data_IF_519930268138
#
_entry.id   IF_519930268138
#
_cell.length_a   1.000
_cell.length_b   1.000
_cell.length_c   1.000
_cell.angle_alpha   90.00
_cell.angle_beta   90.00
_cell.angle_gamma   90.00
#
_symmetry.space_group_name_H-M   'P 1'
#
loop_
_entity.id
_entity.type
_entity.pdbx_description
1 polymer ?
#
# COMPACT_ATOMS: atom_id res chain seq x y z
N UNK A 1 -22.39 -22.42 -0.70
CA UNK A 1 -21.53 -21.18 0.02
C UNK A 1 -22.80 -20.92 1.23
N UNK A 2 -22.84 -20.70 2.64
CA UNK A 2 -23.94 -20.27 3.43
C UNK A 2 -24.00 -18.57 2.97
N UNK A 3 -25.70 -18.51 3.44
CA UNK A 3 -25.87 -17.53 3.28
C UNK A 3 -25.50 -16.12 4.60
N UNK A 4 -24.98 -17.02 5.25
CA UNK A 4 -24.15 -16.07 6.42
C UNK A 4 -22.65 -15.28 5.86
N UNK A 5 -22.82 -16.42 5.13
CA UNK A 5 -20.75 -16.26 5.04
C UNK A 5 -20.90 -14.80 3.97
N UNK A 6 -21.73 -14.71 2.81
CA UNK A 6 -22.13 -13.73 2.82
C UNK A 6 -22.27 -12.47 2.97
N UNK A 7 -23.53 -12.82 3.61
CA UNK A 7 -23.99 -11.82 4.26
C UNK A 7 -22.63 -11.05 5.13
N UNK A 8 -21.97 -11.51 5.85
CA UNK A 8 -20.62 -11.16 6.17
C UNK A 8 -20.32 -10.28 5.86
N UNK A 9 -19.52 -10.89 4.62
CA UNK A 9 -18.76 -10.34 3.14
C UNK A 9 -19.56 -9.09 2.74
N UNK A 10 -20.79 -8.98 2.56
CA UNK A 10 -21.18 -7.49 2.38
C UNK A 10 -21.70 -6.68 2.94
N UNK A 11 -21.70 -7.05 4.87
CA UNK A 11 -21.65 -6.26 5.75
C UNK A 11 -20.38 -5.35 5.58
N UNK A 12 -19.21 -5.78 6.21
CA UNK A 12 -18.21 -5.43 5.63
C UNK A 12 -17.95 -4.72 4.58
N UNK A 13 -17.97 -4.93 3.34
CA UNK A 13 -17.56 -3.55 2.15
C UNK A 13 -19.10 -3.14 2.00
N UNK A 14 -19.64 -3.32 2.54
CA UNK A 14 -20.75 -1.66 2.69
C UNK A 14 -20.26 -1.14 3.48
N UNK A 15 -19.90 -1.38 4.87
CA UNK A 15 -19.44 -0.35 6.12
C UNK A 15 -18.16 -0.03 5.48
N UNK A 16 -17.42 -0.70 4.36
CA UNK A 16 -15.78 -0.07 4.43
C UNK A 16 -16.08 0.95 2.92
N UNK A 17 -16.94 0.99 2.17
CA UNK A 17 -17.76 1.53 1.04
C UNK A 17 -18.02 2.86 1.75
N UNK A 18 -18.77 2.55 2.43
CA UNK A 18 -19.21 3.78 3.20
C UNK A 18 -19.03 4.68 4.08
N UNK A 19 -17.82 4.24 4.82
CA UNK A 19 -16.47 5.07 5.37
C UNK A 19 -15.43 5.50 4.62
N UNK A 20 -15.01 4.99 3.28
CA UNK A 20 -14.10 5.49 2.69
C UNK A 20 -14.91 6.77 1.62
N UNK A 21 -15.63 6.59 1.38
CA UNK A 21 -16.70 7.60 0.42
C UNK A 21 -17.02 8.45 1.32
N UNK A 22 -17.27 8.57 2.46
CA UNK A 22 -17.39 9.42 3.75
C UNK A 22 -16.02 10.57 3.88
N UNK A 23 -15.31 9.56 4.04
CA UNK A 23 -13.72 10.10 4.47
C UNK A 23 -13.13 10.81 3.20
N UNK A 24 -13.27 10.30 2.12
CA UNK A 24 -12.87 11.40 0.51
C UNK A 24 -13.75 12.01 0.88
N UNK A 25 -15.04 12.40 0.64
CA UNK A 25 -16.27 13.33 1.31
C UNK A 25 -15.92 15.14 2.22
N UNK A 26 -15.35 14.47 3.12
CA UNK A 26 -14.92 15.05 4.19
C UNK A 26 -13.84 15.64 4.17
N UNK A 27 -13.01 14.92 3.80
CA UNK A 27 -11.69 15.46 3.68
C UNK A 27 -11.01 16.24 3.25
N UNK A 28 -10.00 17.49 3.95
CA UNK A 28 -9.73 18.35 2.86
C UNK A 28 -8.40 18.20 2.03
N UNK A 29 -8.46 17.89 1.12
CA UNK A 29 -7.94 17.05 -0.06
C UNK A 29 -6.23 18.52 0.03
N UNK A 30 -6.40 19.30 0.53
CA UNK A 30 -4.75 19.77 1.17
C UNK A 30 -4.02 19.22 2.10
N UNK A 31 -4.67 18.84 2.50
CA UNK A 31 -4.28 18.31 4.05
C UNK A 31 -3.07 16.79 3.47
N UNK A 32 -3.48 15.72 2.55
CA UNK A 32 -2.78 14.76 2.28
C UNK A 32 -1.58 14.95 2.00
N UNK A 33 -0.83 13.84 2.43
CA UNK A 33 0.69 14.38 1.76
C UNK A 33 1.17 14.69 0.16
N UNK A 34 1.66 15.76 -0.08
CA UNK A 34 2.35 16.27 -1.71
C UNK A 34 0.65 16.77 -2.24
N UNK A 35 -0.04 17.14 -1.56
CA UNK A 35 -1.63 17.10 -2.17
C UNK A 35 -1.50 18.11 -2.96
N UNK A 36 -0.93 19.21 -3.05
CA UNK A 36 -0.72 21.00 -3.59
C UNK A 36 0.20 19.65 -4.74
N UNK A 37 1.02 19.65 -4.83
CA UNK A 37 2.17 19.22 -5.80
C UNK A 37 1.51 17.96 -6.49
N UNK A 38 0.39 17.12 -6.26
CA UNK A 38 -0.65 16.31 -6.49
C UNK A 38 -1.21 17.04 -7.77
N UNK A 39 -1.82 17.91 -7.22
CA UNK A 39 -2.64 18.65 -8.00
C UNK A 39 -1.86 19.73 -9.01
N UNK A 40 -1.43 20.42 -9.11
CA UNK A 40 -0.58 20.75 -10.19
C UNK A 40 0.20 19.81 -11.10
N UNK A 41 0.25 18.66 -10.77
CA UNK A 41 0.70 17.58 -11.98
C UNK A 41 -0.38 17.17 -12.84
N UNK A 42 -1.71 17.05 -11.57
CA UNK A 42 -3.01 16.26 -12.38
C UNK A 42 -3.57 17.86 -13.37
N UNK A 43 -3.28 18.81 -13.04
CA UNK A 43 -3.61 19.78 -13.66
C UNK A 43 -2.34 19.74 -15.13
N UNK A 44 -1.80 20.00 -14.92
CA UNK A 44 -0.46 20.09 -16.18
C UNK A 44 -1.03 18.92 -17.24
N UNK A 45 -1.00 17.80 -16.83
CA UNK A 45 -1.01 15.96 -17.48
C UNK A 45 -2.75 16.58 -18.19
N UNK A 46 -3.58 17.31 -17.67
CA UNK A 46 -5.26 17.34 -18.36
C UNK A 46 -4.70 18.21 -19.26
N UNK A 47 -4.24 19.23 -19.46
CA UNK A 47 -4.58 20.37 -19.98
C UNK A 47 -3.73 20.96 -20.54
N UNK A 48 -2.61 20.28 -20.83
CA UNK A 48 -1.45 20.37 -21.30
C UNK A 48 -1.22 19.56 -22.08
N UNK A 49 -1.63 17.93 -21.74
CA UNK A 49 -1.29 16.53 -22.50
C UNK A 49 0.41 15.89 -22.17
N UNK A 50 0.95 16.61 -21.34
CA UNK A 50 2.75 16.49 -21.23
C UNK A 50 2.56 16.41 -19.64
N UNK A 51 3.87 16.21 -19.39
CA UNK A 51 4.36 15.76 -17.88
C UNK A 51 4.86 16.77 -17.62
N UNK A 52 4.62 17.42 -15.92
CA UNK A 52 5.32 18.71 -15.76
C UNK A 52 6.64 18.70 -15.51
N UNK A 53 7.26 20.05 -15.75
CA UNK A 53 8.50 20.10 -15.20
C UNK A 53 9.04 20.38 -13.93
N UNK A 54 10.48 19.95 -13.55
CA UNK A 54 10.47 20.43 -11.99
C UNK A 54 9.79 21.42 -10.96
N UNK A 55 9.77 22.93 -11.80
CA UNK A 55 9.37 24.20 -11.74
C UNK A 55 7.49 23.92 -11.76
N UNK A 56 7.18 23.27 -12.39
CA UNK A 56 5.37 23.07 -11.85
C UNK A 56 5.12 22.16 -11.44
N UNK A 57 5.98 21.07 -10.61
CA UNK A 57 5.15 20.11 -9.56
C UNK A 57 6.25 19.61 -8.92
N UNK A 58 6.24 19.60 -7.37
CA UNK A 58 7.26 19.17 -6.65
C UNK A 58 7.11 17.26 -6.64
N UNK A 59 6.51 16.56 -7.34
CA UNK A 59 6.12 15.59 -7.46
C UNK A 59 6.37 14.99 -9.54
N UNK A 60 6.89 15.84 -10.00
CA UNK A 60 7.44 16.13 -11.36
C UNK A 60 7.87 14.45 -11.78
N UNK A 61 8.48 13.59 -10.60
CA UNK A 61 9.21 12.33 -11.28
C UNK A 61 8.23 11.27 -10.60
N UNK A 62 6.93 11.32 -10.35
CA UNK A 62 5.80 10.42 -10.37
C UNK A 62 5.34 9.86 -11.78
N UNK A 63 5.28 8.50 -11.99
CA UNK A 63 4.49 7.73 -13.15
C UNK A 63 3.00 8.61 -13.50
N UNK A 64 2.65 8.93 -14.57
CA UNK A 64 1.74 9.87 -15.34
C UNK A 64 0.25 9.00 -14.98
N UNK A 65 -0.40 7.92 -14.89
CA UNK A 65 -1.44 7.64 -15.04
C UNK A 65 -3.00 7.74 -14.09
N UNK A 66 -2.44 7.99 -12.66
CA UNK A 66 -2.95 8.43 -11.60
C UNK A 66 -3.78 9.65 -11.65
N UNK A 67 -2.71 10.85 -12.61
CA UNK A 67 -2.41 12.36 -12.11
C UNK A 67 -3.92 12.51 -13.35
N UNK A 68 -3.65 11.85 -14.32
CA UNK A 68 -3.74 11.71 -15.69
C UNK A 68 -5.72 11.59 -15.74
N UNK A 69 -5.53 10.35 -14.73
CA UNK A 69 -7.17 9.82 -15.06
C UNK A 69 -7.92 10.82 -13.43
N UNK A 70 -7.55 11.63 -12.52
CA UNK A 70 -7.74 12.64 -11.84
C UNK A 70 -8.12 13.53 -12.08
N UNK A 71 -7.01 14.11 -13.28
CA UNK A 71 -7.03 15.65 -13.48
C UNK A 71 -7.96 15.39 -14.77
N UNK A 72 -8.44 14.29 -15.84
CA UNK A 72 -9.32 14.30 -16.90
C UNK A 72 -10.55 14.02 -16.03
N UNK A 73 -10.70 13.35 -14.53
CA UNK A 73 -12.74 13.58 -13.88
C UNK A 73 -12.45 14.52 -13.22
N UNK A 74 -11.60 15.60 -12.89
CA UNK A 74 -11.66 16.84 -12.32
C UNK A 74 -12.23 17.85 -13.46
N UNK A 75 -11.56 17.73 -14.44
CA UNK A 75 -12.19 18.73 -15.50
C UNK A 75 -13.29 18.50 -16.24
N UNK A 76 -14.04 16.98 -15.91
CA UNK A 76 -14.92 16.99 -16.15
C UNK A 76 -16.31 17.65 -15.30
N UNK A 77 -16.02 17.09 -13.87
CA UNK A 77 -16.71 17.15 -12.94
C UNK A 77 -16.56 18.68 -13.06
N UNK A 78 -15.51 19.98 -13.15
CA UNK A 78 -15.82 21.67 -13.41
C UNK A 78 -16.17 21.77 -14.53
N UNK A 79 -16.22 21.51 -16.08
CA UNK A 79 -16.95 21.46 -17.02
C UNK A 79 -18.78 21.03 -16.52
N UNK A 80 -19.27 20.38 -15.82
CA UNK A 80 -20.59 19.84 -15.78
C UNK A 80 -21.15 20.59 -14.45
N UNK A 81 -20.27 22.04 -13.99
CA UNK A 81 -20.42 22.65 -12.59
C UNK A 81 -20.74 21.76 -11.34
N UNK A 82 -20.26 20.58 -10.97
CA UNK A 82 -20.47 19.38 -9.87
C UNK A 82 -19.70 19.73 -8.76
N UNK A 83 -18.84 20.78 -8.73
CA UNK A 83 -18.32 21.33 -7.52
C UNK A 83 -16.19 20.90 -8.25
N UNK A 84 -15.88 20.62 -6.38
CA UNK A 84 -14.14 21.20 -6.35
C UNK A 84 -13.34 19.93 -7.45
N UNK A 85 -12.61 20.30 -7.93
CA UNK A 85 -12.23 19.98 -9.10
C UNK A 85 -11.09 18.25 -9.13
N UNK A 86 -10.57 18.67 -7.26
CA UNK A 86 -9.88 17.40 -6.41
C UNK A 86 -10.65 16.14 -5.83
N UNK A 87 -12.11 16.79 -5.66
CA UNK A 87 -13.04 15.79 -4.97
C UNK A 87 -13.04 14.33 -6.23
N UNK A 88 -13.11 14.34 -7.52
CA UNK A 88 -13.49 13.27 -8.09
C UNK A 88 -11.69 12.09 -8.08
N UNK A 89 -10.76 13.16 -7.78
CA UNK A 89 -9.26 11.90 -7.43
C UNK A 89 -9.36 11.34 -6.14
N UNK A 90 -10.18 12.34 -5.11
CA UNK A 90 -10.47 11.43 -3.84
C UNK A 90 -11.44 10.37 -3.92
N UNK A 91 -12.14 10.46 -5.07
CA UNK A 91 -13.65 9.09 -4.87
C UNK A 91 -12.74 8.29 -5.74
N UNK A 92 -11.95 8.93 -6.51
CA UNK A 92 -11.67 7.54 -7.63
C UNK A 92 -10.20 6.68 -6.27
N UNK A 93 -9.52 7.80 -5.46
CA UNK A 93 -8.77 6.74 -4.52
C UNK A 93 -9.55 6.04 -3.70
N UNK A 94 -10.70 6.69 -2.92
CA UNK A 94 -12.00 5.83 -1.92
C UNK A 94 -12.03 4.27 -3.00
N UNK A 95 -12.85 4.25 -4.25
CA UNK A 95 -13.17 3.22 -4.88
C UNK A 95 -11.86 2.56 -5.28
N UNK A 96 -10.21 2.85 -5.00
CA UNK A 96 -9.01 2.01 -5.53
C UNK A 96 -8.84 1.25 -4.17
N UNK A 97 -9.13 2.06 -2.81
CA UNK A 97 -8.89 1.50 -1.71
C UNK A 97 -10.27 0.18 -1.35
N UNK A 98 -11.12 0.68 -2.07
CA UNK A 98 -12.36 -0.48 -1.77
C UNK A 98 -12.24 -1.97 -2.56
N UNK A 99 -11.75 -1.07 -3.75
CA UNK A 99 -11.19 -2.53 -4.63
C UNK A 99 -9.63 -3.11 -4.15
N UNK A 100 -9.28 -2.61 -3.85
CA UNK A 100 -7.90 -3.27 -2.73
C UNK A 100 -8.90 -4.46 -1.73
N UNK A 101 -9.64 -4.15 -1.10
CA UNK A 101 -10.42 -4.76 0.32
C UNK A 101 -11.03 -6.19 -1.03
N UNK A 102 -11.87 -5.77 -1.44
CA UNK A 102 -12.37 -6.83 -2.74
C UNK A 102 -11.13 -7.97 -3.49
N UNK A 103 -10.18 -7.58 -3.98
CA UNK A 103 -9.27 -7.87 -4.42
C UNK A 103 -8.02 -8.77 -3.42
N UNK A 104 -8.27 -8.76 -2.24
CA UNK A 104 -7.48 -9.06 -0.93
C UNK A 104 -8.65 -10.30 -0.38
N UNK A 105 -9.61 -10.06 -0.65
CA UNK A 105 -10.89 -11.09 -0.54
C UNK A 105 -10.48 -12.22 -1.29
N UNK A 106 -10.73 -11.80 -3.12
CA UNK A 106 -10.52 -12.52 -4.11
C UNK A 106 -9.24 -13.71 -3.97
N UNK A 107 -8.39 -12.93 -3.68
CA UNK A 107 -6.70 -13.49 -3.59
C UNK A 107 -6.61 -14.56 -2.53
N UNK A 108 -7.43 -14.65 -0.95
CA UNK A 108 -7.29 -15.09 -0.64
C UNK A 108 -8.22 -16.37 -0.96
N UNK A 109 -9.32 -16.38 -1.19
CA UNK A 109 -10.25 -17.08 -1.89
C UNK A 109 -9.57 -17.96 -3.05
N UNK A 110 -8.45 -17.63 -3.76
CA UNK A 110 -7.80 -18.70 -4.82
C UNK A 110 -6.64 -19.49 -4.07
N UNK A 111 -6.02 -18.82 -3.00
CA UNK A 111 -4.83 -19.50 -2.62
C UNK A 111 -5.56 -20.73 -1.54
N UNK A 112 -6.64 -20.26 -0.87
CA UNK A 112 -7.60 -21.17 -0.06
C UNK A 112 -9.38 -21.19 -0.16
N UNK A 113 -9.72 -21.87 -1.13
CA UNK A 113 -11.13 -21.86 -1.48
C UNK A 113 -12.08 -22.59 -0.57
N UNK A 114 -11.78 -22.91 0.24
CA UNK A 114 -12.47 -23.73 1.45
C UNK A 114 -12.50 -23.13 3.08
N UNK A 115 -11.21 -22.04 3.18
CA UNK A 115 -11.11 -21.61 4.53
C UNK A 115 -11.41 -20.05 4.78
N UNK A 116 -13.26 -19.94 4.62
CA UNK A 116 -14.08 -18.98 5.06
C UNK A 116 -13.62 -17.82 6.29
N UNK A 117 -12.78 -18.43 7.28
CA UNK A 117 -12.72 -17.77 8.08
C UNK A 117 -11.10 -16.78 7.56
N UNK A 118 -10.70 -17.34 6.91
CA UNK A 118 -9.38 -16.75 6.15
C UNK A 118 -9.52 -15.83 5.58
N UNK A 119 -10.84 -15.71 4.72
CA UNK A 119 -11.33 -14.86 3.48
C UNK A 119 -11.53 -13.53 4.60
N UNK A 120 -12.54 -14.05 5.79
CA UNK A 120 -13.04 -13.07 6.67
C UNK A 120 -12.41 -12.19 7.27
N UNK A 121 -11.12 -12.73 7.67
CA UNK A 121 -10.10 -11.94 8.32
C UNK A 121 -9.35 -11.15 7.73
N UNK A 122 -8.33 -12.00 6.68
CA UNK A 122 -8.11 -11.24 5.58
C UNK A 122 -8.97 -9.65 4.74
N UNK A 123 -10.31 -9.32 4.54
CA UNK A 123 -11.06 -8.44 4.68
C UNK A 123 -10.81 -7.83 5.95
N UNK A 124 -11.44 -8.15 7.01
CA UNK A 124 -11.17 -7.06 7.51
C UNK A 124 -10.33 -6.93 8.21
N UNK A 125 -9.12 -7.31 7.99
CA UNK A 125 -7.52 -6.59 7.99
C UNK A 125 -7.33 -5.82 7.57
N UNK A 126 -7.74 -5.63 6.16
CA UNK A 126 -6.79 -5.28 4.98
C UNK A 126 -7.99 -3.42 5.13
N UNK A 127 -9.52 -3.80 5.70
CA UNK A 127 -10.97 -2.54 5.51
C UNK A 127 -10.06 -2.16 6.86
N UNK A 128 -9.22 -2.90 7.88
CA UNK A 128 -8.91 -1.86 9.30
C UNK A 128 -8.06 -1.47 9.28
N UNK A 129 -7.36 -1.43 8.41
CA UNK A 129 -6.04 -0.80 8.02
C UNK A 129 -5.89 0.42 8.25
N UNK A 130 -4.91 1.86 9.04
CA UNK A 130 -5.26 3.28 9.03
C UNK A 130 -4.87 3.80 7.92
N UNK A 131 -3.54 2.72 7.37
CA UNK A 131 -2.82 3.52 6.13
C UNK A 131 -3.52 3.12 5.09
N UNK A 132 -4.34 2.01 4.76
CA UNK A 132 -5.30 2.18 3.95
C UNK A 132 -6.36 3.24 4.14
N UNK A 133 -6.95 3.45 4.81
CA UNK A 133 -8.00 4.36 4.67
C UNK A 133 -7.89 5.74 4.64
N UNK A 134 -6.69 5.96 5.21
CA UNK A 134 -6.33 7.58 5.12
C UNK A 134 -5.52 8.34 3.77
N UNK A 135 -4.91 6.93 2.96
CA UNK A 135 -4.41 7.26 1.88
C UNK A 135 -6.00 7.13 0.63
N UNK A 136 -7.08 6.75 1.14
CA UNK A 136 -8.31 6.23 0.14
C UNK A 136 -9.04 8.09 0.71
N UNK A 137 -8.91 8.54 1.36
CA UNK A 137 -9.45 9.87 1.46
C UNK A 137 -8.94 11.07 1.02
N UNK A 138 -7.13 10.92 0.68
CA UNK A 138 -6.53 11.78 -0.13
C UNK A 138 -6.59 11.90 -1.03
N UNK A 139 -5.61 13.10 -2.09
CA UNK A 139 -6.02 13.07 -3.58
C UNK A 139 -4.78 12.58 -3.52
N UNK A 140 -4.70 11.21 -3.54
CA UNK A 140 -2.97 10.41 -4.18
C UNK A 140 -3.25 9.12 -4.98
N UNK A 141 -1.90 9.04 -5.22
CA UNK A 141 -1.98 7.76 -6.26
C UNK A 141 -1.73 6.90 -5.61
N UNK A 142 -1.48 6.06 -4.51
CA UNK A 142 -0.95 5.10 -3.83
C UNK A 142 -2.13 3.67 -4.05
N UNK A 143 -3.71 4.15 -3.69
CA UNK A 143 -4.35 3.37 -3.64
C UNK A 143 -4.74 2.47 -5.09
N UNK A 144 -4.36 3.47 -5.50
CA UNK A 144 -4.77 2.75 -7.37
C UNK A 144 -3.60 1.74 -7.77
N UNK A 145 -2.36 2.04 -7.10
CA UNK A 145 -1.75 1.19 -7.92
C UNK A 145 -1.56 0.11 -6.85
N UNK A 146 -1.92 0.14 -5.56
CA UNK A 146 -2.08 -1.34 -4.85
C UNK A 146 -3.42 -1.69 -5.12
N UNK A 147 -3.99 -1.09 -5.58
CA UNK A 147 -5.42 -2.25 -6.14
C UNK A 147 -5.02 -3.04 -7.56
N UNK A 148 -4.24 -1.97 -7.86
CA UNK A 148 -3.63 -2.54 -9.50
C UNK A 148 -2.88 -3.92 -9.39
N UNK A 149 -1.86 -3.45 -8.59
CA UNK A 149 -0.55 -4.67 -8.26
C UNK A 149 -1.51 -5.58 -7.77
N UNK A 150 -2.13 -5.24 -6.54
CA UNK A 150 -3.02 -6.72 -5.95
C UNK A 150 -4.04 -7.36 -7.16
N UNK A 151 -4.55 -7.05 -7.95
CA UNK A 151 -5.28 -7.51 -9.41
C UNK A 151 -4.27 -8.18 -9.92
N UNK A 152 -2.92 -7.84 -9.82
CA UNK A 152 -2.04 -8.49 -10.88
C UNK A 152 -1.37 -9.98 -10.24
N UNK A 153 -1.54 -9.75 -8.80
CA UNK A 153 -1.16 -11.29 -8.06
C UNK A 153 -1.91 -11.91 -8.02
N UNK A 154 -3.62 -11.60 -7.86
CA UNK A 154 -4.35 -12.16 -7.89
C UNK A 154 -4.63 -13.04 -9.39
N UNK A 155 -4.35 -12.56 -10.35
CA UNK A 155 -4.48 -12.87 -11.50
C UNK A 155 -2.87 -14.21 -11.91
N UNK A 156 -2.05 -13.39 -11.55
CA UNK A 156 -0.98 -14.49 -10.85
C UNK A 156 -1.24 -15.83 -10.25
N UNK A 157 -1.62 -15.22 -9.09
CA UNK A 157 -1.47 -16.50 -8.45
C UNK A 157 -2.72 -17.40 -8.76
N UNK A 158 -3.96 -16.70 -9.73
CA UNK A 158 -5.14 -17.81 -10.20
C UNK A 158 -4.12 -19.12 -11.18
N UNK A 159 -3.54 -17.72 -11.80
CA UNK A 159 -2.94 -18.84 -13.14
C UNK A 159 -2.12 -19.61 -12.51
N UNK A 160 -0.51 -19.86 -12.05
CA UNK A 160 -0.18 -20.29 -11.45
C UNK A 160 -0.50 -21.82 -10.57
N UNK A 161 -1.67 -21.39 -10.23
CA UNK A 161 -2.85 -23.33 -9.56
C UNK A 161 -3.58 -23.59 -10.45
N UNK A 162 -3.59 -23.04 -11.77
CA UNK A 162 -4.49 -23.93 -12.83
C UNK A 162 -3.79 -23.82 -13.87
N UNK A 163 -3.20 -22.82 -14.96
CA UNK A 163 -2.57 -22.78 -16.29
C UNK A 163 -1.98 -21.39 -16.08
N UNK A 164 -0.85 -20.86 -15.83
CA UNK A 164 -0.32 -20.19 -16.50
C UNK A 164 -0.43 -19.85 -18.04
N UNK A 165 -1.26 -19.30 -18.91
CA UNK A 165 -1.57 -18.76 -20.33
C UNK A 165 -0.78 -17.30 -20.30
N UNK A 166 -0.58 -17.41 -21.48
CA UNK A 166 -0.14 -16.26 -22.29
C UNK A 166 -1.25 -14.99 -22.17
N UNK A 167 -2.46 -15.33 -22.53
CA UNK A 167 -3.70 -14.32 -21.91
C UNK A 167 -4.04 -14.36 -20.32
N UNK A 168 -3.37 -14.96 -19.60
CA UNK A 168 -3.24 -14.60 -18.22
C UNK A 168 -2.09 -13.96 -18.16
N UNK A 169 -0.84 -14.50 -18.78
CA UNK A 169 0.26 -13.46 -17.93
C UNK A 169 -0.05 -12.00 -18.78
N UNK A 170 -0.41 -11.94 -20.01
CA UNK A 170 -0.48 -10.39 -20.85
C UNK A 170 -1.45 -9.75 -19.41
N UNK A 171 -2.66 -9.98 -19.21
CA UNK A 171 -3.33 -9.43 -18.10
C UNK A 171 -2.82 -9.16 -16.71
N UNK A 172 -1.35 -10.52 -16.08
CA UNK A 172 -1.15 -9.59 -15.34
C UNK A 172 0.10 -8.81 -15.33
N UNK A 173 0.66 -8.51 -16.28
CA UNK A 173 1.41 -7.58 -17.02
C UNK A 173 1.24 -6.45 -17.30
N UNK A 174 -0.30 -6.32 -17.68
CA UNK A 174 -1.10 -5.18 -17.65
C UNK A 174 -1.60 -4.34 -16.76
N UNK A 175 -2.17 -5.18 -15.47
CA UNK A 175 -2.87 -4.56 -14.33
C UNK A 175 -1.16 -4.10 -13.79
N UNK A 176 0.39 -5.25 -13.43
CA UNK A 176 1.02 -4.61 -13.01
C UNK A 176 1.91 -2.98 -13.43
N UNK A 177 2.18 -3.64 -15.03
CA UNK A 177 2.18 -2.23 -16.18
C UNK A 177 1.58 -0.55 -15.26
N UNK A 178 0.40 -1.16 -15.60
CA UNK A 178 -0.39 0.00 -14.76
C UNK A 178 0.17 0.36 -13.56
N UNK A 179 -0.24 -0.53 -12.55
CA UNK A 179 0.28 -0.25 -11.25
C UNK A 179 1.66 0.62 -11.09
N UNK A 180 3.11 0.00 -11.67
CA UNK A 180 3.84 1.06 -11.92
C UNK A 180 3.51 2.08 -12.62
N UNK A 181 3.11 2.48 -13.62
CA UNK A 181 3.03 3.63 -14.27
C UNK A 181 1.60 4.50 -13.45
N UNK A 182 1.41 3.79 -12.46
CA UNK A 182 0.60 4.69 -11.16
C UNK A 182 2.17 5.39 -10.44
N UNK A 183 2.22 4.24 -9.90
CA UNK A 183 3.66 4.39 -8.93
C UNK A 183 4.68 3.39 -9.14
N UNK A 184 5.64 4.11 -9.23
CA UNK A 184 6.91 2.99 -9.52
C UNK A 184 7.16 2.06 -8.31
N UNK A 185 6.93 2.15 -7.03
CA UNK A 185 6.51 1.61 -5.84
C UNK A 185 5.84 -0.12 -6.12
N UNK A 186 5.22 -0.07 -7.59
CA UNK A 186 4.58 -1.51 -7.52
C UNK A 186 5.61 -2.35 -7.83
N UNK A 187 7.20 -1.43 -8.81
CA UNK A 187 7.89 -2.35 -9.42
C UNK A 187 8.40 -3.56 -8.55
N UNK A 188 8.44 -3.65 -6.89
CA UNK A 188 9.43 -4.36 -6.95
C UNK A 188 8.39 -5.89 -6.48
N UNK A 189 6.83 -5.41 -6.85
CA UNK A 189 5.50 -6.38 -6.65
C UNK A 189 5.58 -7.34 -8.41
N UNK A 190 5.82 -6.59 -9.70
CA UNK A 190 6.21 -6.60 -10.72
C UNK A 190 7.48 -7.90 -10.95
N UNK A 191 8.39 -7.57 -10.04
CA UNK A 191 9.32 -8.35 -10.15
C UNK A 191 9.53 -9.52 -9.47
N UNK A 192 8.71 -9.83 -7.82
CA UNK A 192 8.26 -10.67 -7.26
C UNK A 192 7.36 -11.66 -8.09
N UNK A 193 6.34 -10.90 -9.12
CA UNK A 193 5.70 -11.94 -9.69
C UNK A 193 6.41 -12.31 -11.05
N UNK A 194 7.45 -12.07 -11.53
CA UNK A 194 8.15 -12.67 -12.94
C UNK A 194 9.41 -13.28 -12.33
N UNK A 195 9.86 -13.26 -11.06
CA UNK A 195 10.38 -14.42 -10.31
C UNK A 195 9.40 -15.65 -10.14
N UNK A 196 8.41 -15.62 -9.46
CA UNK A 196 7.66 -16.27 -9.12
C UNK A 196 7.31 -17.38 -10.46
N UNK A 197 6.72 -16.80 -11.23
CA UNK A 197 6.84 -17.06 -13.10
C UNK A 197 7.53 -17.60 -13.36
N UNK A 198 8.89 -17.28 -13.24
CA UNK A 198 10.16 -17.87 -13.67
C UNK A 198 10.65 -19.32 -13.17
N UNK A 199 10.31 -19.55 -11.87
CA UNK A 199 10.61 -20.30 -10.60
C UNK A 199 9.45 -21.64 -11.51
N UNK A 200 8.67 -21.36 -11.93
CA UNK A 200 7.46 -21.73 -12.38
C UNK A 200 7.33 -22.51 -13.80
N UNK A 201 8.39 -21.77 -14.62
CA UNK A 201 8.23 -22.35 -16.30
C UNK A 201 10.07 -22.53 -15.66
N UNK A 202 10.72 -22.70 -15.11
CA UNK A 202 11.74 -24.03 -15.18
C UNK A 202 11.39 -24.97 -14.91
N UNK A 203 10.36 -24.98 -14.05
CA UNK A 203 10.24 -26.65 -13.88
C UNK A 203 9.31 -27.26 -15.40
N UNK A 204 8.52 -26.45 -15.61
CA UNK A 204 7.08 -26.55 -16.94
C UNK A 204 7.91 -26.09 -18.09
N UNK A 205 9.20 -25.66 -18.47
CA UNK A 205 9.34 -25.03 -19.92
C UNK A 205 9.34 -24.16 -20.73
N UNK A 206 7.62 -23.71 -19.94
CA UNK A 206 7.45 -22.84 -20.37
C UNK A 206 6.98 -21.42 -20.43
N UNK A 207 8.32 -20.42 -20.68
CA UNK A 207 9.26 -19.14 -20.93
C UNK A 207 8.23 -17.97 -21.15
N UNK A 208 7.24 -18.91 -22.31
CA UNK A 208 6.60 -17.90 -23.10
C UNK A 208 5.58 -16.74 -22.22
N UNK A 209 4.50 -17.44 -21.79
CA UNK A 209 4.01 -16.23 -20.77
C UNK A 209 4.54 -15.58 -19.73
N UNK A 210 5.90 -15.84 -19.20
CA UNK A 210 7.07 -15.16 -18.62
C UNK A 210 7.56 -13.86 -19.08
N UNK A 211 7.83 -14.25 -20.97
CA UNK A 211 8.43 -13.02 -21.42
C UNK A 211 6.92 -12.32 -21.85
N UNK A 212 5.76 -13.09 -21.94
CA UNK A 212 4.64 -12.17 -22.11
C UNK A 212 4.06 -11.01 -21.23
N UNK A 213 4.33 -11.57 -19.69
CA UNK A 213 3.85 -10.81 -18.67
C UNK A 213 5.11 -9.49 -18.62
N UNK A 214 6.15 -9.70 -19.01
CA UNK A 214 7.13 -8.83 -18.63
C UNK A 214 7.17 -7.96 -19.72
N UNK A 215 6.86 -8.50 -21.36
CA UNK A 215 6.70 -7.22 -22.69
C UNK A 215 5.48 -6.24 -22.06
N UNK A 216 4.51 -6.97 -21.73
CA UNK A 216 3.76 -5.97 -21.49
C UNK A 216 3.59 -5.03 -20.14
N UNK A 217 4.20 -5.54 -19.17
CA UNK A 217 4.34 -4.28 -18.11
C UNK A 217 5.46 -3.63 -19.20
N UNK A 218 6.37 -4.00 -19.22
CA UNK A 218 7.42 -2.98 -19.82
C UNK A 218 7.16 -2.43 -20.74
N UNK A 219 5.89 -2.87 -21.97
CA UNK A 219 5.63 -1.83 -22.86
C UNK A 219 4.82 -0.13 -22.23
N UNK A 220 4.53 -1.05 -21.24
CA UNK A 220 3.12 0.33 -20.23
C UNK A 220 4.17 1.10 -19.24
N UNK A 221 5.14 0.91 -18.84
CA UNK A 221 5.99 1.40 -17.91
C UNK A 221 7.51 2.13 -18.66
N UNK A 222 8.06 1.48 -19.74
CA UNK A 222 9.28 1.86 -20.31
C UNK A 222 9.07 2.78 -20.66
N UNK A 223 8.11 3.75 -21.15
CA UNK A 223 7.86 4.61 -22.03
C UNK A 223 7.87 6.27 -20.70
N UNK A 224 7.66 5.88 -19.86
CA UNK A 224 7.87 6.67 -18.62
C UNK A 224 8.99 6.87 -18.58
N UNK A 225 10.08 5.87 -17.68
CA UNK A 225 11.25 5.08 -17.88
C UNK A 225 12.02 6.16 -18.81
N UNK A 226 11.93 5.94 -20.03
CA UNK A 226 12.69 6.29 -21.09
C UNK A 226 12.58 8.19 -21.26
N UNK A 227 11.04 8.68 -21.08
CA UNK A 227 10.95 9.76 -20.97
C UNK A 227 11.79 10.81 -19.32
N UNK A 228 11.82 10.00 -18.39
CA UNK A 228 12.95 10.16 -17.19
C UNK A 228 14.26 10.40 -17.42
N UNK A 229 14.69 9.52 -18.13
CA UNK A 229 16.34 9.33 -18.43
C UNK A 229 16.46 10.27 -19.51
N UNK A 230 15.49 10.69 -20.50
CA UNK A 230 16.02 11.60 -21.66
C UNK A 230 15.98 13.01 -20.47
N UNK A 231 14.61 13.07 -19.97
CA UNK A 231 14.68 14.73 -19.76
C UNK A 231 15.68 15.03 -18.61
N UNK A 232 15.54 13.82 -17.72
CA UNK A 232 16.30 14.45 -16.27
C UNK A 232 17.71 13.39 -16.35
N UNK A 233 17.77 13.08 -17.04
CA UNK A 233 19.44 11.95 -17.09
C UNK A 233 19.24 10.30 -16.36
N UNK A 234 17.93 10.43 -15.92
CA UNK A 234 17.89 9.38 -14.73
C UNK A 234 16.78 8.61 -15.29
N UNK A 235 16.38 7.31 -15.51
CA UNK A 235 15.20 6.50 -15.10
C UNK A 235 14.49 6.46 -14.13
N UNK A 236 15.25 6.58 -12.82
CA UNK A 236 14.68 6.79 -11.21
C UNK A 236 14.84 8.19 -10.31
N UNK A 237 14.97 9.52 -11.44
CA UNK A 237 14.90 10.27 -10.98
C UNK A 237 14.28 10.74 -10.04
N UNK A 238 14.74 11.55 -9.07
CA UNK A 238 13.80 12.18 -8.04
C UNK A 238 13.87 13.63 -7.84
N UNK A 239 13.01 14.09 -6.65
CA UNK A 239 13.32 15.72 -6.51
C UNK A 239 14.50 16.09 -5.78
N UNK A 240 14.94 15.58 -5.25
CA UNK A 240 16.14 15.49 -4.30
C UNK A 240 17.52 15.16 -5.42
N UNK A 241 18.49 15.34 -5.05
CA UNK A 241 19.99 14.74 -4.89
C UNK A 241 19.85 14.22 -3.96
N UNK A 242 20.71 12.47 -4.04
CA UNK A 242 21.25 11.92 -2.83
C UNK A 242 21.88 12.49 -2.46
N UNK A 243 22.26 12.55 -0.97
CA UNK A 243 23.45 12.95 -0.16
C UNK A 243 24.59 12.17 -0.45
N UNK A 244 25.40 12.84 -0.56
CA UNK A 244 26.94 12.40 -0.82
C UNK A 244 27.48 11.70 0.61
N UNK A 245 28.44 10.93 0.44
CA UNK A 245 29.34 10.16 1.58
C UNK A 245 28.86 8.59 2.04
N UNK A 246 29.16 8.14 2.97
CA UNK A 246 28.42 6.77 2.97
C UNK A 246 27.27 7.09 3.95
N UNK A 247 27.10 5.37 4.26
CA UNK A 247 25.47 5.56 4.59
C UNK A 247 25.27 5.88 5.93
N UNK A 248 26.60 5.53 7.06
CA UNK A 248 26.94 6.15 8.33
C UNK A 248 26.57 7.70 8.62
N UNK A 249 27.43 8.12 7.51
CA UNK A 249 28.23 9.71 7.10
C UNK A 249 26.67 10.41 7.09
N UNK A 250 25.72 9.81 6.23
CA UNK A 250 24.81 10.27 6.04
C UNK A 250 23.70 10.02 7.07
N UNK A 251 23.56 9.20 8.13
CA UNK A 251 22.66 9.14 8.89
C UNK A 251 23.44 7.84 10.30
N UNK A 252 23.37 8.47 11.55
CA UNK A 252 23.86 7.11 12.28
C UNK A 252 23.06 5.96 12.22
N UNK A 253 23.65 5.23 12.47
CA UNK A 253 22.91 3.33 12.75
C UNK A 253 21.91 3.52 13.32
N UNK A 254 21.94 4.15 14.21
CA UNK A 254 20.66 4.46 15.37
C UNK A 254 19.45 5.08 14.46
N UNK A 255 19.07 5.52 13.24
CA UNK A 255 18.46 5.65 12.22
C UNK A 255 17.74 4.84 12.16
N UNK A 256 18.72 3.83 11.21
CA UNK A 256 18.11 2.39 10.78
C UNK A 256 17.72 1.70 11.47
N UNK A 257 18.04 1.53 12.70
CA UNK A 257 18.32 0.11 13.48
C UNK A 257 17.04 0.60 14.75
N UNK A 258 16.26 2.00 14.55
CA UNK A 258 15.27 2.25 15.62
C UNK A 258 15.53 1.56 17.25
N UNK A 259 16.82 1.86 18.30
CA UNK A 259 16.92 1.42 19.20
C UNK A 259 15.75 2.00 20.05
N UNK A 260 15.35 3.57 19.25
CA UNK A 260 13.89 3.98 20.53
C UNK A 260 12.42 3.04 19.92
N UNK A 261 12.10 2.35 19.46
CA UNK A 261 11.45 1.62 18.99
C UNK A 261 9.95 1.66 19.98
N UNK A 262 10.44 1.05 20.97
CA UNK A 262 9.30 1.09 22.33
C UNK A 262 9.11 2.41 22.07
N UNK A 263 9.59 3.39 22.18
CA UNK A 263 8.58 4.56 22.68
C UNK A 263 7.39 5.06 21.59
N UNK A 264 7.65 4.38 20.26
CA UNK A 264 6.61 4.41 19.44
C UNK A 264 5.25 3.98 19.55
N UNK A 265 5.34 3.28 20.73
CA UNK A 265 3.90 2.64 21.58
C UNK A 265 3.65 3.69 22.67
N UNK A 266 4.34 4.56 23.25
CA UNK A 266 3.75 6.24 24.01
C UNK A 266 4.19 6.89 23.31
N UNK A 267 4.74 7.59 22.24
CA UNK A 267 4.58 8.57 21.82
C UNK A 267 4.60 8.55 20.72
N UNK A 268 3.34 8.75 19.83
CA UNK A 268 4.06 7.94 18.41
C UNK A 268 3.54 8.90 17.52
N UNK A 269 3.94 10.16 18.08
CA UNK A 269 4.05 11.98 17.34
C UNK A 269 5.12 11.80 17.15
N UNK A 270 5.77 12.87 16.05
CA UNK A 270 7.09 13.81 16.02
C UNK A 270 6.95 15.31 16.84
N UNK A 271 7.92 14.94 17.32
CA UNK A 271 9.44 15.23 16.59
C UNK A 271 10.24 13.83 17.30
N UNK A 272 9.43 13.37 18.06
CA UNK A 272 10.08 12.38 18.92
C UNK A 272 10.81 11.34 17.69
N UNK A 273 10.65 10.86 16.64
CA UNK A 273 10.97 9.70 16.29
C UNK A 273 11.55 10.20 15.17
N UNK A 274 11.84 11.39 14.95
CA UNK A 274 12.27 12.23 13.06
C UNK A 274 13.98 11.78 12.86
N UNK A 275 14.69 10.85 13.97
CA UNK A 275 16.08 10.43 13.34
C UNK A 275 15.74 8.53 13.45
N UNK A 276 14.72 7.83 13.55
CA UNK A 276 14.68 6.46 13.47
C UNK A 276 13.41 6.40 12.66
N UNK A 277 14.14 5.40 11.81
CA UNK A 277 13.70 4.42 10.21
C UNK A 277 11.97 3.61 10.63
N UNK A 278 12.34 2.98 11.64
CA UNK A 278 11.64 1.74 11.92
C UNK A 278 10.30 1.92 12.76
N UNK A 279 10.66 2.89 14.30
CA UNK A 279 9.10 3.62 14.94
C UNK A 279 8.84 4.87 14.14
N UNK A 280 8.91 5.62 13.18
CA UNK A 280 7.72 6.68 12.57
C UNK A 280 7.56 5.72 11.85
N UNK A 281 7.66 4.73 10.72
CA UNK A 281 6.94 3.68 9.66
C UNK A 281 6.12 3.26 10.17
N UNK A 282 5.92 2.83 11.69
CA UNK A 282 5.71 2.04 12.12
C UNK A 282 4.35 2.67 12.98
N UNK A 283 4.70 3.69 14.02
CA UNK A 283 3.45 5.26 14.05
C UNK A 283 2.74 5.65 12.49
N UNK A 284 3.68 5.86 11.71
CA UNK A 284 2.61 6.21 10.63
C UNK A 284 1.67 5.17 10.34
N UNK A 285 2.09 3.66 10.23
CA UNK A 285 1.49 2.66 9.49
C UNK A 285 -0.13 2.84 10.80
N UNK A 286 0.24 2.57 11.68
CA UNK A 286 -0.82 2.29 13.02
C UNK A 286 -1.89 3.23 13.44
N UNK A 287 -0.47 4.65 13.06
CA UNK A 287 -1.50 6.00 13.41
C UNK A 287 -1.55 6.91 12.62
N UNK A 288 -1.27 8.30 12.97
CA UNK A 288 -0.90 9.36 11.88
C UNK A 288 0.04 10.13 12.76
N UNK A 289 1.61 9.74 12.65
CA UNK A 289 2.86 10.58 13.07
C UNK A 289 3.12 11.71 12.81
N UNK A 290 2.37 12.25 11.72
CA UNK A 290 2.40 13.36 10.77
C UNK A 290 1.15 14.52 10.95
N UNK A 291 0.19 13.82 11.32
CA UNK A 291 -1.23 14.63 12.21
C UNK A 291 -1.85 15.21 10.91
N UNK A 292 -1.68 14.37 9.65
CA UNK A 292 -2.41 14.90 8.29
C UNK A 292 -3.71 14.61 8.65
N UNK A 293 -4.16 13.21 9.36
CA UNK A 293 -5.66 13.31 9.61
C UNK A 293 -6.64 14.05 10.63
N UNK A 294 -5.73 14.67 11.79
CA UNK A 294 -6.62 15.24 12.90
C UNK A 294 -6.17 17.06 12.78
N UNK A 295 -4.98 17.40 12.04
CA UNK A 295 -4.33 18.88 12.38
C UNK A 295 -5.29 19.32 10.80
N UNK A 296 -4.97 21.05 11.69
CA UNK A 296 -4.61 21.75 10.51
C UNK A 296 -3.47 22.29 10.07
N UNK A 297 -3.53 22.40 8.45
CA UNK A 297 -2.32 22.36 8.28
C UNK A 297 -1.34 23.66 8.52
N UNK A 298 -0.02 23.56 8.72
CA UNK A 298 1.20 22.91 9.11
C UNK A 298 1.65 23.06 10.27
N UNK A 299 3.10 21.92 10.30
CA UNK A 299 2.87 21.59 12.26
C UNK A 299 2.70 22.39 13.28
N UNK A 300 1.45 22.23 13.88
CA UNK A 300 1.54 22.30 15.41
C UNK A 300 2.57 21.82 15.87
N UNK A 301 3.59 22.34 16.80
CA UNK A 301 4.33 21.76 17.12
C UNK A 301 3.65 20.55 18.16
N UNK A 302 4.21 19.74 18.48
CA UNK A 302 3.55 18.48 19.41
C UNK A 302 3.26 18.89 20.71
N UNK A 303 3.74 20.05 21.33
CA UNK A 303 3.69 20.82 22.47
C UNK A 303 1.43 21.56 22.70
N UNK A 304 1.66 21.65 21.14
CA UNK A 304 0.04 22.67 21.39
C UNK A 304 -1.04 21.07 20.95
N UNK A 305 -0.90 19.85 20.84
CA UNK A 305 -1.62 18.66 20.41
C UNK A 305 -2.32 18.80 21.68
N UNK A 306 -3.47 18.67 21.55
CA UNK A 306 -4.49 18.31 22.99
C UNK A 306 -3.85 16.82 23.26
N UNK A 307 -3.75 16.71 24.43
CA UNK A 307 -3.15 15.59 25.44
C UNK A 307 -3.72 13.90 25.27
N UNK A 308 -5.49 14.43 24.84
CA UNK A 308 -6.02 13.39 24.04
C UNK A 308 -5.47 12.58 22.67
N UNK A 309 -5.10 13.48 22.28
CA UNK A 309 -4.28 13.12 20.63
C UNK A 309 -3.21 12.11 20.76
N UNK A 310 -2.39 12.45 21.86
CA UNK A 310 -1.21 11.51 22.18
C UNK A 310 -1.67 10.16 22.33
N UNK A 311 -2.73 10.07 23.61
CA UNK A 311 -2.87 9.31 23.77
C UNK A 311 -3.91 8.08 22.82
N UNK A 312 -4.66 8.51 22.11
CA UNK A 312 -5.31 8.05 21.42
C UNK A 312 -4.27 7.45 20.23
N UNK A 313 -3.44 7.84 19.78
CA UNK A 313 -2.15 7.42 18.91
C UNK A 313 -1.51 6.13 19.18
N UNK A 314 -0.71 6.73 21.15
CA UNK A 314 -0.42 5.46 21.71
C UNK A 314 -1.14 4.18 21.54
N UNK A 315 -2.87 3.83 21.95
CA UNK A 315 -3.31 3.08 21.73
C UNK A 315 -3.34 2.57 20.45
N UNK A 316 -3.30 3.02 19.51
CA UNK A 316 -3.58 2.23 18.03
C UNK A 316 -2.24 1.86 17.66
N UNK A 317 -0.91 2.47 18.33
CA UNK A 317 0.25 1.81 18.02
C UNK A 317 0.19 0.48 18.79
N UNK A 318 -0.20 0.45 20.42
CA UNK A 318 -0.49 -0.41 20.86
C UNK A 318 -0.89 -2.11 20.50
N UNK A 319 -2.43 -1.76 19.74
CA UNK A 319 -3.31 -2.42 19.08
C UNK A 319 -2.75 -3.13 18.31
N UNK A 320 -2.02 -2.42 17.03
CA UNK A 320 -1.38 -2.73 15.84
C UNK A 320 0.02 -3.35 16.16
N UNK A 321 0.29 -3.66 17.40
CA UNK A 321 1.93 -5.03 17.20
C UNK A 321 1.21 -6.44 16.83
N UNK A 322 0.08 -6.84 17.48
CA UNK A 322 -0.51 -7.62 17.28
C UNK A 322 -0.46 -8.09 15.92
N UNK A 323 -1.33 -7.26 14.96
CA UNK A 323 -1.24 -7.40 13.62
C UNK A 323 -0.02 -7.01 13.32
N UNK A 324 0.54 -6.84 13.35
CA UNK A 324 2.17 -6.54 12.74
C UNK A 324 2.84 -8.13 12.87
N UNK A 325 2.95 -8.76 14.30
CA UNK A 325 3.52 -9.92 14.56
C UNK A 325 2.61 -10.95 13.67
N UNK A 326 1.30 -11.04 13.77
CA UNK A 326 0.53 -12.20 13.00
C UNK A 326 0.78 -12.07 11.29
N UNK A 327 1.05 -10.93 10.79
CA UNK A 327 1.58 -10.30 9.63
C UNK A 327 3.02 -10.97 9.26
N UNK A 328 4.07 -10.90 10.05
CA UNK A 328 5.29 -10.55 9.91
C UNK A 328 5.73 -12.56 10.05
N UNK A 329 5.13 -12.96 10.98
CA UNK A 329 4.95 -14.84 11.22
C UNK A 329 3.89 -14.92 10.03
N UNK A 330 2.89 -14.73 9.24
CA UNK A 330 2.43 -15.41 8.15
C UNK A 330 3.11 -15.20 7.47
N UNK A 331 3.81 -14.06 7.07
CA UNK A 331 4.58 -14.12 5.78
C UNK A 331 5.19 -15.26 5.72
N UNK A 332 6.17 -15.27 7.14
CA UNK A 332 7.60 -16.06 7.54
C UNK A 332 7.28 -17.36 6.98
N UNK A 333 5.73 -18.01 7.89
CA UNK A 333 5.29 -19.30 7.63
C UNK A 333 4.95 -19.68 5.80
N UNK A 334 4.58 -18.55 5.31
CA UNK A 334 3.81 -19.10 3.73
C UNK A 334 5.46 -19.40 2.66
N UNK A 335 6.33 -18.35 3.19
CA UNK A 335 7.56 -18.59 2.00
C UNK A 335 8.26 -19.98 2.53
N UNK A 336 7.87 -20.52 4.09
CA UNK A 336 8.84 -21.84 4.47
C UNK A 336 7.31 -23.03 3.77
N UNK A 337 6.51 -22.49 3.75
CA UNK A 337 5.27 -23.23 2.91
C UNK A 337 5.30 -23.60 1.71
N UNK A 338 6.11 -22.36 0.77
CA UNK A 338 6.13 -22.33 -0.62
C UNK A 338 7.58 -23.23 -1.08
N UNK A 339 8.39 -23.32 -0.09
CA UNK A 339 9.68 -23.72 -0.42
C UNK A 339 9.50 -25.53 0.24
N UNK A 340 8.67 -25.86 1.06
CA UNK A 340 8.59 -27.54 1.75
C UNK A 340 7.07 -27.97 0.94
N UNK A 341 6.40 -27.01 -0.22
CA UNK A 341 5.49 -27.77 -1.09
C UNK A 341 6.04 -27.68 -2.01
N UNK A 342 6.26 -26.91 -2.83
CA UNK A 342 7.43 -26.55 -3.93
C UNK A 342 5.80 -25.91 -4.40
N UNK A 343 5.44 -25.16 -3.62
CA UNK A 343 4.25 -24.40 -4.52
C UNK A 343 4.71 -23.11 -5.41
N UNK A 344 5.01 -22.25 -5.93
CA UNK A 344 5.19 -21.03 -6.34
C UNK A 344 4.20 -20.31 -6.25
N UNK A 345 2.67 -20.40 -6.19
CA UNK A 345 1.75 -19.41 -5.83
C UNK A 345 2.03 -19.01 -4.11
N UNK A 346 2.76 -19.62 -3.03
CA UNK A 346 2.57 -19.04 -2.20
C UNK A 346 3.81 -18.18 -1.82
N UNK A 347 4.77 -18.30 -2.33
CA UNK A 347 5.73 -17.29 -2.65
C UNK A 347 5.35 -16.12 -3.30
N UNK A 348 4.62 -15.72 -3.46
CA UNK A 348 4.00 -14.50 -4.40
C UNK A 348 3.69 -13.32 -3.46
N UNK A 349 3.25 -14.09 -1.87
CA UNK A 349 3.02 -12.96 -1.10
C UNK A 349 4.73 -12.55 -0.38
N UNK A 350 4.91 -13.49 -0.02
CA UNK A 350 6.52 -13.22 0.57
C UNK A 350 7.45 -12.50 0.21
N UNK A 351 7.20 -12.85 -1.10
CA UNK A 351 8.23 -11.99 -2.16
C UNK A 351 7.81 -10.63 -2.56
N UNK A 352 6.96 -10.50 -2.74
CA UNK A 352 5.95 -9.06 -2.94
C UNK A 352 6.18 -8.17 -1.44
N UNK A 353 5.98 -8.92 -0.86
CA UNK A 353 5.88 -8.09 0.79
C UNK A 353 7.38 -7.83 0.87
N UNK A 354 8.41 -8.91 0.95
CA UNK A 354 10.04 -8.36 1.10
C UNK A 354 10.54 -7.97 0.10
N UNK A 355 10.08 -7.51 -1.48
CA UNK A 355 10.67 -6.72 -2.08
C UNK A 355 10.01 -5.44 -2.08
N UNK A 356 9.08 -5.38 -1.62
CA UNK A 356 8.40 -3.61 -1.17
C UNK A 356 9.44 -2.94 -0.13
N UNK A 357 9.16 -4.09 0.60
CA UNK A 357 10.17 -3.67 2.11
C UNK A 357 11.95 -3.25 1.74
N UNK A 358 12.51 -3.94 1.14
CA UNK A 358 13.91 -3.80 0.67
C UNK A 358 13.85 -2.48 0.04
N UNK A 359 13.20 -2.43 -1.10
CA UNK A 359 12.89 -1.32 -2.00
C UNK A 359 12.98 -0.19 -1.28
N UNK A 360 12.27 -0.01 -0.15
CA UNK A 360 12.47 1.16 1.21
C UNK A 360 12.84 1.43 1.61
N UNK A 361 13.69 0.32 2.20
CA UNK A 361 15.13 0.20 2.43
C UNK A 361 16.33 0.96 2.16
N UNK A 362 15.84 0.38 1.21
CA UNK A 362 17.32 1.10 -0.27
C UNK A 362 16.86 2.23 -0.56
N UNK A 363 15.64 2.73 -0.61
CA UNK A 363 14.97 4.58 -0.80
C UNK A 363 15.29 5.18 0.58
N UNK A 364 15.62 4.66 2.06
CA UNK A 364 15.27 5.27 2.88
C UNK A 364 17.14 5.84 3.00
N UNK A 365 17.90 4.37 2.71
CA UNK A 365 19.07 4.76 2.56
C UNK A 365 19.67 5.72 1.75
N UNK A 366 19.10 5.37 0.70
CA UNK A 366 19.40 6.82 -0.84
C UNK A 366 19.03 8.15 -0.48
N UNK A 367 18.08 8.13 0.05
CA UNK A 367 16.90 9.55 0.61
C UNK A 367 16.67 9.92 1.84
N UNK A 368 18.08 9.88 2.82
CA UNK A 368 17.82 9.77 4.10
C UNK A 368 16.96 11.26 4.34
N UNK A 369 15.94 11.45 4.56
CA UNK A 369 15.35 12.94 5.41
C UNK A 369 15.60 13.35 6.31
N UNK A 370 16.20 14.44 6.94
CA UNK A 370 16.62 14.94 8.27
C UNK A 370 15.10 15.30 9.20
N UNK A 371 14.45 15.40 8.51
CA UNK A 371 12.78 16.11 9.16
C UNK A 371 11.65 14.61 9.15
N UNK A 372 12.11 13.17 8.44
CA UNK A 372 11.34 12.30 7.92
C UNK A 372 10.00 11.85 6.82
N UNK A 373 10.44 13.20 5.97
CA UNK A 373 9.55 13.13 5.15
C UNK A 373 9.40 12.47 4.26
N UNK A 374 10.61 11.02 4.31
CA UNK A 374 10.66 10.34 3.16
C UNK A 374 10.11 9.12 3.97
N UNK A 375 9.79 9.22 5.00
CA UNK A 375 9.18 8.02 5.78
C UNK A 375 7.72 7.77 5.90
N UNK A 376 7.09 7.57 5.07
CA UNK A 376 5.62 7.74 4.92
C UNK A 376 5.30 6.29 4.82
N UNK A 377 4.30 5.54 5.60
CA UNK A 377 3.73 4.15 5.24
C UNK A 377 2.91 3.91 4.26
N UNK A 378 2.58 5.03 3.45
CA UNK A 378 2.03 5.25 2.09
C UNK A 378 3.03 4.52 0.91
N UNK A 379 4.13 4.38 1.26
CA UNK A 379 5.07 3.95 0.34
C UNK A 379 5.09 1.85 0.95
N UNK A 380 4.91 1.60 1.51
CA UNK A 380 4.78 0.09 2.15
C UNK A 380 3.32 -0.49 1.91
N UNK A 381 2.05 0.58 1.57
CA UNK A 381 0.57 -0.21 1.05
C UNK A 381 0.92 -1.02 -0.29
N UNK A 382 2.08 -1.51 -0.73
CA UNK A 382 2.09 -2.54 -1.86
C UNK A 382 2.22 -3.35 -1.01
N UNK A 383 2.56 -3.98 -0.18
CA UNK A 383 3.12 -4.85 1.14
C UNK A 383 1.52 -5.23 1.68
N UNK A 384 1.22 -4.23 1.98
CA UNK A 384 -0.75 -4.76 2.61
C UNK A 384 -1.46 -5.80 2.44
N UNK A 385 -1.50 -6.24 0.87
CA UNK A 385 -2.32 -7.46 0.77
C UNK A 385 -1.40 -8.68 1.17
N UNK A 386 -0.73 -8.36 0.66
CA UNK A 386 0.35 -9.80 1.14
C UNK A 386 0.62 -9.78 2.90
N UNK A 387 0.43 -8.99 3.48
CA UNK A 387 0.43 -8.85 4.99
C UNK A 387 -1.11 -8.99 5.68
N UNK A 388 -2.14 -8.67 5.19
CA UNK A 388 -3.34 -9.22 5.39
C UNK A 388 -3.43 -10.89 5.32
N UNK A 389 -3.57 -11.43 4.12
CA UNK A 389 -3.72 -13.08 3.68
C UNK A 389 -2.86 -13.57 4.81
N UNK A 390 -2.02 -12.81 4.84
CA UNK A 390 -0.78 -13.63 5.91
C UNK A 390 -0.89 -13.72 7.25
N UNK A 391 -1.33 -12.38 7.87
CA UNK A 391 -1.82 -12.87 9.36
C UNK A 391 -3.35 -13.56 9.30
N UNK A 392 -4.04 -13.78 7.81
CA UNK A 392 -5.34 -14.28 8.43
C UNK A 392 -5.19 -16.09 8.32
N UNK A 393 -3.77 -16.33 7.30
CA UNK A 393 -3.12 -17.77 7.14
C UNK A 393 -2.94 -17.98 8.61
N UNK A 394 -2.49 -17.07 9.09
CA UNK A 394 -1.95 -17.98 10.87
C UNK A 394 -2.96 -18.20 11.95
N UNK A 395 -3.85 -17.22 11.54
CA UNK A 395 -5.07 -16.91 12.87
C UNK A 395 -5.81 -18.15 12.19
N UNK A 396 -6.07 -18.67 11.15
CA UNK A 396 -6.28 -20.25 10.57
C UNK A 396 -5.91 -21.04 10.83
N UNK A 397 -4.67 -21.18 10.53
CA UNK A 397 -3.89 -22.07 11.18
C UNK A 397 -3.84 -22.17 12.74
N UNK A 398 -3.89 -22.03 13.48
CA UNK A 398 -4.10 -21.80 15.21
C UNK A 398 -5.84 -22.48 15.40
N UNK A 399 -6.76 -22.40 14.85
CA UNK A 399 -7.63 -23.03 15.30
C UNK A 399 -7.49 -24.36 15.31
N UNK A 400 -7.41 -25.30 14.92
CA UNK A 400 -7.06 -27.08 15.13
C UNK A 400 -6.39 -26.87 16.04
N UNK A 401 -5.44 -26.23 16.89
CA UNK A 401 -4.48 -26.16 17.64
C UNK A 401 -5.51 -25.78 19.43
N UNK A 402 -6.85 -25.47 18.90
CA UNK A 402 -7.85 -24.96 20.52
C UNK A 402 -8.37 -23.93 19.85
N UNK A 403 -9.71 -23.94 20.48
CA UNK A 403 -10.55 -22.73 20.67
C UNK A 403 -10.10 -21.15 21.19
N UNK A 404 -9.19 -21.37 22.18
CA UNK A 404 -8.97 -20.38 22.68
C UNK A 404 -7.62 -19.64 21.77
N UNK A 405 -6.60 -20.11 20.89
CA UNK A 405 -5.83 -19.49 20.27
C UNK A 405 -6.74 -18.81 18.92
N UNK A 406 -7.92 -19.40 18.33
CA UNK A 406 -8.35 -18.38 17.57
C UNK A 406 -9.62 -17.63 17.89
N UNK A 407 -10.03 -17.96 18.91
CA UNK A 407 -10.58 -17.13 19.57
C UNK A 407 -9.81 -15.84 19.99
N UNK A 408 -8.33 -15.82 20.57
CA UNK A 408 -7.46 -14.71 21.03
C UNK A 408 -7.13 -13.81 19.70
N UNK A 409 -7.44 -14.75 18.64
CA UNK A 409 -6.56 -13.70 17.44
C UNK A 409 -8.30 -13.18 16.45
N UNK A 410 -9.39 -13.52 17.02
CA UNK A 410 -10.53 -13.03 16.34
C UNK A 410 -10.53 -11.75 17.67
N UNK A 411 -10.76 -11.64 18.77
CA UNK A 411 -10.30 -10.99 20.00
C UNK A 411 -9.60 -9.66 19.51
N UNK A 412 -8.35 -10.25 18.99
CA UNK A 412 -7.24 -9.27 18.76
C UNK A 412 -7.45 -7.99 17.43
N UNK A 413 -8.15 -9.11 16.43
CA UNK A 413 -8.54 -8.66 15.22
C UNK A 413 -9.37 -7.49 15.76
N UNK A 414 -10.76 -7.78 16.52
CA UNK A 414 -12.03 -7.30 16.95
C UNK A 414 -11.23 -5.46 17.63
N UNK A 415 -10.71 -5.76 18.43
CA UNK A 415 -10.07 -5.06 19.34
C UNK A 415 -9.25 -3.76 18.43
N UNK A 416 -8.42 -4.18 17.36
CA UNK A 416 -8.08 -3.35 16.35
C UNK A 416 -9.04 -2.49 15.86
N UNK A 417 -10.12 -3.18 15.30
CA UNK A 417 -11.49 -2.69 14.53
C UNK A 417 -12.00 -1.43 15.39
N UNK A 418 -12.05 -1.96 16.78
CA UNK A 418 -12.86 -1.01 17.96
C UNK A 418 -12.03 -0.27 18.13
N UNK A 419 -10.55 0.06 18.25
CA UNK A 419 -9.79 0.98 18.58
C UNK A 419 -9.39 2.25 17.20
N UNK A 420 -9.54 1.49 16.19
CA UNK A 420 -9.20 2.05 14.59
C UNK A 420 -10.28 2.79 14.70
N UNK A 421 -11.60 2.17 14.25
CA UNK A 421 -13.10 2.85 13.63
C UNK A 421 -13.35 4.27 14.40
N UNK A 422 -12.94 4.56 15.59
CA UNK A 422 -13.06 5.64 15.98
C UNK A 422 -12.22 7.20 15.41
N UNK A 423 -11.47 6.82 15.37
CA UNK A 423 -10.08 7.76 14.09
C UNK A 423 -10.27 7.21 12.91
N UNK A 424 -10.69 6.52 12.29
CA UNK A 424 -10.72 6.49 10.80
C UNK A 424 -12.68 7.14 9.87
N UNK A 425 -13.06 7.30 11.30
CA UNK A 425 -14.26 8.22 10.95
C UNK A 425 -13.73 9.75 10.96
N UNK A 426 -13.74 10.51 9.79
CA UNK A 426 -13.62 12.09 9.79
C UNK A 426 -15.00 12.91 10.24
#
# INVERSE_FOLDING_TARGET
MSRRYWGAVGAVLVAEAALLAWNAWHYDWLRGSDAFANAQYADVVSREYRLPSEAESGVWHTPPLWFALAGALGRLTTALGLGHAQRPGQLLAAAAGLATCVLVLLLARVLWPERRVLHLVALVFVAASPALVRASAMYHPETLAVALATGGVLVAARALRTRWTIGSAAAAGALLGLACLTRAWAFPVLVAVLVVAGLHAWGTRRWMPVATCAAVALALFAPWLVNQQLAHGSALAFNRPPPSGSLLERRPASFYLGPRSLRALEHPITPLFRNELVPHLYADWWGDWALTWDSPPPPAPAALLPSGVVSVRARQAVVGVVPSVLALAGLVALGLLAVARRSPSFALLPLSAAGVAAAYVAFAVRYPSPDGDTIKATYLLMALPAAAVAAAFVIDALRPRGRVWATAGVVALGALVAVQLPFLIL
#
